data_IF_563226568021
#
_entry.id   IF_563226568021
#
_cell.length_a   1.000
_cell.length_b   1.000
_cell.length_c   1.000
_cell.angle_alpha   90.00
_cell.angle_beta   90.00
_cell.angle_gamma   90.00
#
_symmetry.space_group_name_H-M   'P 1'
#
loop_
_entity.id
_entity.type
_entity.pdbx_description
1 polymer ?
#
# COMPACT_ATOMS: atom_id res chain seq x y z
N UNK A 1 22.17 3.31 -30.88
CA UNK A 1 21.03 3.27 -29.51
C UNK A 1 21.22 2.55 -28.72
N UNK A 2 21.30 3.38 -27.76
CA UNK A 2 21.09 3.13 -26.32
C UNK A 2 20.55 2.03 -25.90
N UNK A 3 21.47 0.87 -25.35
CA UNK A 3 20.45 -0.44 -24.86
C UNK A 3 19.79 -0.07 -23.88
N UNK A 4 18.58 0.43 -23.85
CA UNK A 4 18.25 1.19 -22.42
C UNK A 4 17.34 -0.88 -22.03
N UNK A 5 18.26 -0.68 -20.96
CA UNK A 5 17.47 -2.16 -20.02
C UNK A 5 15.66 -1.78 -19.99
N UNK A 6 15.40 -2.83 -20.56
CA UNK A 6 13.63 -3.07 -19.84
C UNK A 6 13.49 -3.31 -18.79
N UNK A 7 12.57 -2.05 -18.29
CA UNK A 7 12.62 -1.80 -16.34
C UNK A 7 11.37 -2.65 -16.42
N UNK A 8 11.08 -3.67 -15.48
CA UNK A 8 10.36 -3.95 -14.67
C UNK A 8 9.74 -3.42 -13.35
N UNK A 9 8.67 -2.92 -13.04
CA UNK A 9 8.01 -2.42 -12.36
C UNK A 9 7.22 -3.35 -11.64
N UNK A 10 7.26 -3.82 -10.29
CA UNK A 10 5.84 -3.87 -9.40
C UNK A 10 4.93 -2.66 -8.46
N UNK A 11 4.11 -3.25 -8.40
CA UNK A 11 3.73 -2.34 -6.80
C UNK A 11 2.65 -3.45 -6.58
N UNK A 12 1.97 -3.24 -5.52
CA UNK A 12 1.24 -3.94 -4.38
C UNK A 12 0.05 -2.70 -3.81
N UNK A 13 -1.21 -3.33 -3.68
CA UNK A 13 -1.63 -2.70 -3.03
C UNK A 13 -2.55 -3.34 -2.18
N UNK A 14 -2.98 -3.68 -0.83
CA UNK A 14 -4.15 -4.39 0.25
C UNK A 14 -5.25 -3.94 -0.36
N UNK A 15 -6.25 -4.58 -0.25
CA UNK A 15 -7.75 -4.76 -0.13
C UNK A 15 -8.22 -4.50 1.24
N UNK A 16 -7.77 -3.23 1.79
CA UNK A 16 -8.02 -3.34 3.27
C UNK A 16 -8.74 -2.11 3.16
N UNK A 17 -9.58 -1.92 4.02
CA UNK A 17 -10.80 -0.60 4.14
C UNK A 17 -11.43 0.04 2.32
N UNK A 18 -12.06 -0.93 2.06
CA UNK A 18 -12.76 -0.60 1.04
C UNK A 18 -12.25 0.67 -0.32
N UNK A 19 -12.89 1.40 -0.79
CA UNK A 19 -12.41 2.35 -1.44
C UNK A 19 -11.46 3.07 -1.50
N UNK A 20 -10.42 3.24 -2.23
CA UNK A 20 -9.49 4.24 -2.08
C UNK A 20 -9.61 5.87 -1.57
N UNK A 21 -8.81 5.70 -0.46
CA UNK A 21 -8.38 7.24 -0.07
C UNK A 21 -8.00 8.64 -0.93
N UNK A 22 -8.57 9.79 -0.93
CA UNK A 22 -8.01 10.86 -1.44
C UNK A 22 -6.39 11.07 -0.82
N UNK A 23 -5.82 10.23 0.39
CA UNK A 23 -4.71 10.36 0.42
C UNK A 23 -3.86 8.94 -0.25
N UNK A 24 -4.85 7.89 -0.63
CA UNK A 24 -3.91 6.79 -1.40
C UNK A 24 -3.92 7.41 -3.13
N UNK A 25 -4.89 7.84 -3.51
CA UNK A 25 -4.75 8.44 -4.67
C UNK A 25 -3.51 9.25 -5.11
N UNK A 26 -3.65 10.61 -4.08
CA UNK A 26 -2.19 11.56 -4.71
C UNK A 26 -1.18 11.11 -4.03
N UNK A 27 -1.09 10.11 -3.15
CA UNK A 27 -0.06 9.32 -2.66
C UNK A 27 1.07 8.51 -3.31
N UNK A 28 -0.22 7.63 -3.87
CA UNK A 28 1.08 6.51 -5.03
C UNK A 28 -0.07 6.38 -6.26
N UNK A 29 -1.29 6.13 -6.14
CA UNK A 29 -2.48 5.49 -7.35
C UNK A 29 -2.31 6.89 -8.62
N UNK A 30 -2.41 7.54 -8.72
CA UNK A 30 -1.86 9.34 -9.59
C UNK A 30 -0.93 8.74 -10.32
N UNK A 31 0.05 8.27 -9.64
CA UNK A 31 1.89 7.94 -10.15
C UNK A 31 1.57 6.59 -10.50
N UNK A 32 1.01 5.92 -10.33
CA UNK A 32 0.88 4.61 -11.08
C UNK A 32 0.67 4.66 -12.25
N UNK A 33 -0.96 5.62 -13.04
CA UNK A 33 -0.53 5.78 -14.37
C UNK A 33 0.68 6.59 -14.92
N UNK A 34 0.98 7.46 -14.33
CA UNK A 34 2.29 7.11 -15.02
C UNK A 34 3.43 6.53 -15.31
N UNK A 35 3.73 5.48 -14.70
CA UNK A 35 4.63 4.47 -14.56
C UNK A 35 4.48 3.23 -15.76
N UNK A 36 2.64 3.28 -16.22
CA UNK A 36 2.67 2.53 -17.33
C UNK A 36 3.53 2.78 -18.70
N UNK A 37 3.77 1.44 -19.29
CA UNK A 37 4.37 1.63 -20.74
C UNK A 37 3.75 3.03 -21.14
N UNK A 38 5.02 3.95 -22.14
CA UNK A 38 4.65 5.01 -23.06
C UNK A 38 5.43 5.00 -24.40
N UNK A 39 5.24 5.94 -25.05
CA UNK A 39 5.85 5.38 -26.46
C UNK A 39 7.41 5.96 -26.15
N UNK A 40 7.84 6.63 -25.30
CA UNK A 40 9.14 6.65 -25.06
C UNK A 40 10.12 5.41 -24.34
N UNK A 41 9.01 4.57 -23.69
CA UNK A 41 8.90 3.40 -22.86
C UNK A 41 8.44 1.91 -23.08
N UNK A 42 8.42 1.52 -24.90
CA UNK A 42 7.45 0.58 -24.97
C UNK A 42 7.82 -0.49 -24.68
N UNK A 43 8.85 -1.01 -24.32
CA UNK A 43 9.18 -2.31 -23.68
C UNK A 43 8.76 -2.58 -21.92
N UNK A 44 8.57 -1.70 -21.39
CA UNK A 44 8.68 -1.42 -19.74
C UNK A 44 7.63 -2.52 -19.15
N UNK A 45 7.98 -3.26 -18.49
CA UNK A 45 6.74 -4.01 -17.93
C UNK A 45 6.19 -3.47 -16.69
N UNK A 46 4.78 -3.51 -16.40
CA UNK A 46 4.50 -2.94 -15.13
C UNK A 46 3.35 -3.86 -14.58
N UNK A 47 3.28 -4.41 -13.52
CA UNK A 47 2.33 -5.27 -12.96
C UNK A 47 1.63 -4.73 -11.93
N UNK A 48 0.55 -4.41 -11.21
CA UNK A 48 -0.07 -4.58 -9.95
C UNK A 48 -0.99 -5.55 -9.73
N UNK A 49 -0.81 -5.34 -8.47
CA UNK A 49 -0.92 -6.43 -7.38
C UNK A 49 -2.28 -6.22 -6.52
N UNK A 50 -3.19 -7.25 -6.46
CA UNK A 50 -4.13 -6.64 -5.59
C UNK A 50 -3.39 -7.39 -4.09
N UNK A 51 -3.24 -7.58 -3.19
CA UNK A 51 -2.72 -8.39 -2.45
C UNK A 51 -3.17 -8.67 -1.14
N UNK A 52 -4.22 -9.40 -1.45
CA UNK A 52 -5.32 -10.32 -0.70
C UNK A 52 -4.53 -11.05 0.23
N UNK A 53 -3.46 -12.01 0.36
CA UNK A 53 -3.08 -12.74 1.34
C UNK A 53 -2.44 -12.24 1.75
N UNK A 54 -1.77 -10.57 2.21
CA UNK A 54 -1.25 -9.84 2.79
C UNK A 54 -2.32 -9.38 3.81
N UNK A 55 -3.84 -8.74 3.38
CA UNK A 55 -4.59 -8.65 3.84
C UNK A 55 -5.61 -9.46 5.09
N UNK A 56 -4.91 -10.79 4.95
CA UNK A 56 -5.24 -12.03 6.19
C UNK A 56 -4.24 -11.71 6.72
N UNK A 57 -3.25 -11.57 6.73
CA UNK A 57 -2.17 -11.16 8.20
C UNK A 57 -3.14 -10.52 9.30
N UNK A 58 -4.21 -10.40 9.15
CA UNK A 58 -4.74 -9.42 10.17
C UNK A 58 -6.09 -10.22 9.75
N UNK A 59 -7.05 -10.32 10.54
CA UNK A 59 -8.51 -10.74 10.82
C UNK A 59 -9.08 -10.57 9.91
N UNK A 60 -10.22 -11.08 8.54
CA UNK A 60 -10.98 -10.12 7.91
C UNK A 60 -12.43 -11.05 8.08
N UNK A 61 -12.99 -9.76 7.80
CA UNK A 61 -14.43 -10.74 7.47
C UNK A 61 -14.53 -11.41 5.87
N UNK A 62 -14.98 -12.56 5.62
CA UNK A 62 -14.62 -12.95 3.81
C UNK A 62 -15.86 -12.38 2.73
N UNK A 63 -16.55 -11.92 3.75
CA UNK A 63 -17.32 -10.97 2.69
C UNK A 63 -17.06 -9.15 2.21
N UNK A 64 -16.50 -9.32 3.55
CA UNK A 64 -15.77 -7.90 3.38
C UNK A 64 -14.56 -7.41 2.46
N UNK A 65 -13.71 -8.58 2.70
CA UNK A 65 -12.26 -8.84 1.81
C UNK A 65 -13.08 -8.82 0.23
N UNK A 66 -13.47 -10.01 0.07
CA UNK A 66 -14.20 -10.24 -1.25
C UNK A 66 -14.73 -9.19 -2.27
N UNK A 67 -15.67 -8.36 -1.03
CA UNK A 67 -16.25 -6.90 -1.64
C UNK A 67 -14.81 -5.93 -2.01
N UNK A 68 -13.62 -5.79 -1.11
CA UNK A 68 -12.76 -4.90 -0.76
C UNK A 68 -12.08 -5.04 -2.13
N UNK A 69 -11.48 -6.66 -2.50
CA UNK A 69 -11.21 -6.68 -3.77
C UNK A 69 -11.58 -6.57 -5.32
N UNK A 70 -12.69 -6.26 -5.16
CA UNK A 70 -13.51 -6.15 -6.15
C UNK A 70 -13.24 -4.69 -6.69
N UNK A 71 -13.94 -3.96 -5.25
CA UNK A 71 -13.84 -2.63 -5.05
C UNK A 71 -12.29 -1.73 -5.60
N UNK A 72 -11.23 -2.45 -5.04
CA UNK A 72 -10.22 -1.99 -5.48
C UNK A 72 -9.57 -2.62 -7.16
N UNK A 73 -10.14 -3.21 -7.66
CA UNK A 73 -9.93 -3.42 -9.01
C UNK A 73 -10.33 -2.15 -9.78
N UNK A 74 -12.01 -2.54 -9.45
CA UNK A 74 -12.51 -1.27 -9.92
C UNK A 74 -11.85 0.27 -10.19
N UNK A 75 -11.50 0.39 -8.60
CA UNK A 75 -10.82 1.98 -7.86
C UNK A 75 -9.47 2.05 -9.16
N UNK A 76 -8.64 1.00 -9.01
CA UNK A 76 -7.10 1.36 -9.84
C UNK A 76 -7.62 1.30 -11.46
N UNK A 77 -8.62 0.24 -12.05
CA UNK A 77 -9.08 0.91 -13.07
C UNK A 77 -9.89 2.00 -13.54
N UNK A 78 -10.32 2.73 -12.67
CA UNK A 78 -11.04 3.65 -12.72
C UNK A 78 -9.90 5.43 -12.67
N UNK A 79 -8.62 4.90 -11.81
CA UNK A 79 -8.14 5.98 -11.79
C UNK A 79 -7.09 6.10 -13.20
N UNK A 80 -7.25 5.05 -14.14
CA UNK A 80 -6.82 4.98 -15.04
C UNK A 80 -5.23 3.82 -15.17
N UNK A 81 -5.56 3.05 -14.50
CA UNK A 81 -4.76 1.75 -14.88
C UNK A 81 -5.32 0.65 -16.27
N UNK A 82 -4.46 0.69 -17.23
CA UNK A 82 -4.93 0.41 -18.35
C UNK A 82 -4.11 -1.33 -18.81
N UNK A 83 -5.16 -2.23 -18.89
CA UNK A 83 -4.81 -3.39 -19.13
C UNK A 83 -4.43 -4.03 -20.06
N UNK A 84 -4.10 -3.11 -21.13
CA UNK A 84 -3.45 -2.97 -22.34
C UNK A 84 -2.29 -2.85 -22.08
N UNK A 85 -1.68 -1.95 -21.18
CA UNK A 85 0.08 -1.84 -20.91
C UNK A 85 0.50 -1.76 -19.82
N UNK A 86 -0.71 -2.50 -18.87
CA UNK A 86 -0.30 -3.29 -17.70
C UNK A 86 -1.04 -3.98 -17.22
N UNK A 87 -0.02 -5.02 -16.16
CA UNK A 87 -1.01 -6.26 -15.61
C UNK A 87 -1.51 -6.09 -14.37
N UNK A 88 -2.81 -5.90 -14.25
CA UNK A 88 -3.63 -6.08 -13.55
C UNK A 88 -3.79 -7.28 -12.79
N UNK A 89 -3.90 -8.26 -11.56
CA UNK A 89 -4.09 -9.59 -10.67
C UNK A 89 -4.42 -9.09 -9.38
N UNK A 90 -5.10 -10.30 -9.04
CA UNK A 90 -5.49 -10.68 -7.45
C UNK A 90 -3.89 -11.40 -7.12
N UNK A 91 -3.46 -11.06 -6.04
CA UNK A 91 -2.04 -11.92 -5.71
C UNK A 91 -2.43 -13.75 -5.23
N UNK A 92 -3.38 -14.02 -4.28
CA UNK A 92 -4.39 -15.17 -4.14
C UNK A 92 -4.51 -16.08 -5.80
N UNK A 93 -4.36 -15.53 -6.76
CA UNK A 93 -4.80 -16.46 -7.88
C UNK A 93 -3.85 -16.89 -8.83
N UNK A 94 -2.21 -16.50 -8.48
CA UNK A 94 -1.18 -16.78 -8.64
C UNK A 94 -0.26 -17.57 -8.29
N UNK A 95 -0.59 -18.70 -7.73
CA UNK A 95 -0.05 -19.43 -6.51
C UNK A 95 1.40 -19.98 -6.30
N UNK A 96 2.65 -19.04 -7.71
CA UNK A 96 3.53 -19.64 -7.42
C UNK A 96 4.33 -18.25 -6.49
N UNK A 97 3.34 -17.07 -6.24
CA UNK A 97 3.23 -16.13 -4.89
C UNK A 97 3.64 -16.94 -3.59
N UNK A 98 2.61 -17.89 -2.75
CA UNK A 98 2.61 -18.57 -1.60
C UNK A 98 4.12 -19.85 -2.07
N UNK A 99 4.42 -20.02 -3.12
CA UNK A 99 5.49 -21.29 -3.07
C UNK A 99 6.78 -20.79 -3.37
N UNK A 100 6.98 -19.39 -4.17
CA UNK A 100 8.52 -18.57 -3.57
C UNK A 100 8.46 -18.36 -2.44
N UNK A 101 7.23 -17.91 -1.63
CA UNK A 101 7.33 -17.52 -0.37
C UNK A 101 8.10 -18.93 0.64
N UNK A 102 7.91 -19.32 0.21
CA UNK A 102 7.95 -20.88 0.91
C UNK A 102 9.68 -21.31 0.79
N UNK A 103 10.10 -21.13 -0.30
CA UNK A 103 11.32 -21.59 -0.61
C UNK A 103 12.10 -20.26 0.26
N UNK A 104 11.98 -19.41 0.25
CA UNK A 104 12.36 -17.89 0.87
C UNK A 104 12.36 -17.76 2.35
N UNK A 105 10.97 -18.53 3.03
CA UNK A 105 11.33 -18.72 4.56
C UNK A 105 12.59 -19.55 4.80
N UNK A 106 12.15 -20.75 3.91
CA UNK A 106 13.67 -21.70 4.46
C UNK A 106 15.04 -21.06 4.35
N UNK A 107 15.10 -19.97 3.76
CA UNK A 107 16.72 -19.48 3.82
C UNK A 107 16.36 -17.74 4.43
N UNK A 108 15.14 -17.31 5.30
CA UNK A 108 15.77 -15.79 5.49
C UNK A 108 15.42 -16.47 6.98
N UNK A 109 17.45 -15.98 8.04
CA UNK A 109 17.45 -15.83 9.11
C UNK A 109 15.95 -14.93 10.18
N UNK A 110 15.43 -15.65 11.04
CA UNK A 110 14.39 -15.22 12.34
C UNK A 110 15.16 -13.79 12.87
N UNK A 111 16.16 -13.74 13.04
CA UNK A 111 16.62 -12.15 13.11
C UNK A 111 16.60 -11.12 12.51
N UNK A 112 16.50 -11.97 10.87
CA UNK A 112 16.48 -10.06 9.75
C UNK A 112 14.86 -9.50 10.26
N UNK A 113 13.83 -10.95 10.48
CA UNK A 113 12.30 -10.48 10.63
C UNK A 113 12.14 -9.41 12.13
N UNK A 114 13.08 -10.04 13.05
CA UNK A 114 12.53 -9.62 14.60
C UNK A 114 13.01 -7.81 14.19
N UNK A 115 13.91 -7.76 13.72
CA UNK A 115 14.24 -6.49 13.65
C UNK A 115 13.49 -5.37 12.46
N UNK A 116 12.66 -5.47 12.36
CA UNK A 116 11.59 -5.03 11.63
C UNK A 116 10.57 -4.07 12.30
N UNK A 117 10.87 -2.43 11.99
CA UNK A 117 10.34 -1.72 13.14
C UNK A 117 8.17 -1.71 13.17
N UNK A 118 8.18 -1.89 12.02
CA UNK A 118 6.44 -2.60 11.70
C UNK A 118 5.99 -3.42 12.34
N UNK A 119 6.83 -4.32 12.54
CA UNK A 119 6.37 -5.76 13.30
C UNK A 119 6.09 -5.34 15.03
N UNK A 120 6.85 -4.17 15.41
CA UNK A 120 7.00 -3.56 16.71
C UNK A 120 5.98 -2.72 17.18
N UNK A 121 5.44 -1.69 16.11
CA UNK A 121 4.17 -1.04 15.89
C UNK A 121 3.42 -1.55 15.73
N UNK A 122 3.13 -2.50 14.85
CA UNK A 122 1.52 -3.39 14.80
C UNK A 122 1.17 -4.25 16.02
N UNK A 123 2.52 -4.55 16.60
CA UNK A 123 2.30 -5.33 17.90
C UNK A 123 1.56 -4.60 18.84
N UNK A 124 2.08 -3.34 18.95
CA UNK A 124 1.72 -2.43 20.05
C UNK A 124 0.22 -1.65 19.90
N UNK A 125 -0.06 -1.38 18.61
CA UNK A 125 -1.59 -0.93 18.31
C UNK A 125 -2.52 -2.73 18.71
N UNK A 126 -2.09 -3.32 18.27
CA UNK A 126 -3.09 -4.63 18.89
C UNK A 126 -3.00 -4.46 20.30
N UNK A 127 -1.96 -4.40 21.00
CA UNK A 127 -2.02 -4.39 22.32
C UNK A 127 -3.02 -3.51 22.43
N UNK A 128 -2.77 -2.17 22.60
CA UNK A 128 -3.83 -0.94 22.79
C UNK A 128 -5.44 -1.47 22.24
N UNK A 129 -5.89 -1.94 21.59
CA UNK A 129 -6.86 -2.07 20.80
C UNK A 129 -7.83 -3.46 21.56
N UNK A 130 -6.68 -4.09 22.38
CA UNK A 130 -7.05 -5.00 23.19
C UNK A 130 -6.98 -5.04 24.61
N UNK A 131 -6.36 -3.70 24.69
CA UNK A 131 -6.39 -3.55 26.74
C UNK A 131 -5.51 -4.23 27.08
N UNK A 132 -4.69 -4.68 26.15
CA UNK A 132 -3.45 -5.20 27.21
C UNK A 132 -2.52 -4.29 28.08
N UNK A 133 -2.58 -3.91 28.61
CA UNK A 133 -1.68 -2.85 29.46
C UNK A 133 -0.30 -4.29 30.19
N UNK A 134 1.21 -4.63 30.22
CA UNK A 134 1.54 -5.47 30.74
C UNK A 134 3.11 -5.66 29.84
N UNK A 135 4.01 -5.21 30.54
CA UNK A 135 5.69 -5.50 30.62
C UNK A 135 5.89 -6.76 30.27
N UNK A 136 6.35 -7.30 29.09
CA UNK A 136 6.55 -8.90 29.17
C UNK A 136 5.82 -9.33 28.42
N UNK A 137 5.76 -8.74 27.23
CA UNK A 137 4.56 -9.63 26.23
C UNK A 137 4.77 -11.33 25.68
N UNK A 138 3.90 -11.50 25.65
CA UNK A 138 3.95 -13.05 25.35
C UNK A 138 4.20 -13.16 23.62
N UNK A 139 4.73 -12.03 22.39
CA UNK A 139 5.17 -11.77 21.57
C UNK A 139 6.91 -11.77 21.78
N UNK A 140 6.97 -10.96 22.93
CA UNK A 140 8.53 -10.42 23.75
C UNK A 140 8.56 -12.14 24.03
N UNK A 141 8.44 -13.24 24.85
CA UNK A 141 9.01 -13.84 24.94
C UNK A 141 8.98 -15.39 24.21
N UNK A 142 8.37 -15.34 22.80
CA UNK A 142 7.83 -16.16 22.30
C UNK A 142 9.41 -15.81 20.70
N UNK A 143 9.85 -14.58 20.52
CA UNK A 143 10.76 -14.00 20.00
C UNK A 143 12.21 -14.22 20.98
N UNK A 144 12.10 -13.90 22.10
CA UNK A 144 13.61 -14.63 23.07
C UNK A 144 13.73 -15.91 22.99
N UNK A 145 12.48 -16.85 23.06
CA UNK A 145 12.72 -18.09 23.05
C UNK A 145 13.04 -18.39 21.33
N UNK A 146 12.65 -18.10 20.55
CA UNK A 146 13.15 -17.88 19.31
C UNK A 146 14.76 -17.88 18.60
N UNK A 147 14.94 -16.50 19.29
CA UNK A 147 16.18 -15.93 19.77
C UNK A 147 17.15 -16.43 20.36
N UNK A 148 16.97 -17.92 21.36
CA UNK A 148 17.72 -18.47 22.04
C UNK A 148 17.99 -17.59 23.48
N UNK A 149 17.37 -16.86 23.65
CA UNK A 149 17.39 -15.93 25.17
C UNK A 149 16.66 -16.54 26.30
N UNK A 150 15.22 -17.42 26.13
CA UNK A 150 15.14 -17.87 27.22
C UNK A 150 15.01 -18.84 27.78
N UNK A 151 15.11 -19.29 29.23
CA UNK A 151 15.66 -20.75 29.86
C UNK A 151 14.57 -21.86 29.35
N UNK A 152 14.96 -22.78 28.78
CA UNK A 152 14.17 -24.42 28.40
C UNK A 152 13.72 -24.30 29.24
N UNK A 153 12.57 -24.92 29.82
CA UNK A 153 12.09 -25.84 31.07
C UNK A 153 11.93 -26.76 29.83
N UNK A 154 12.51 -28.33 29.96
CA UNK A 154 12.48 -29.39 29.10
C UNK A 154 11.45 -30.48 30.11
N UNK A 155 10.40 -29.55 30.50
CA UNK A 155 9.19 -30.47 31.12
C UNK A 155 8.58 -30.71 29.78
N UNK A 156 7.34 -31.96 29.89
CA UNK A 156 6.66 -32.58 29.77
C UNK A 156 5.62 -31.47 28.48
N UNK A 157 5.67 -31.61 27.47
CA UNK A 157 4.64 -30.43 26.56
C UNK A 157 3.21 -31.08 27.10
N UNK A 158 2.07 -29.58 27.89
CA UNK A 158 1.33 -29.86 28.33
C UNK A 158 0.38 -30.96 26.91
N UNK A 159 -0.52 -32.07 27.15
CA UNK A 159 -1.29 -32.60 27.01
C UNK A 159 -2.54 -32.11 25.86
N UNK A 160 -2.51 -30.64 26.20
CA UNK A 160 -3.78 -29.72 25.87
C UNK A 160 -3.14 -28.71 26.00
N UNK A 161 -3.32 -28.07 24.95
CA UNK A 161 -3.43 -26.32 24.69
C UNK A 161 -4.97 -26.40 25.53
N UNK A 162 -4.16 -25.47 26.97
CA UNK A 162 -5.39 -25.31 27.26
C UNK A 162 -6.74 -24.05 26.51
N UNK A 163 -7.70 -24.59 27.44
CA UNK A 163 -9.07 -23.85 26.34
C UNK A 163 -9.06 -22.25 26.88
N UNK A 164 -8.01 -21.77 27.35
CA UNK A 164 -7.67 -20.52 27.33
C UNK A 164 -6.85 -20.14 26.09
N UNK A 165 -7.01 -20.80 25.02
CA UNK A 165 -6.08 -20.25 23.47
C UNK A 165 -6.56 -18.46 23.77
N UNK A 166 -4.97 -17.54 23.98
CA UNK A 166 -4.98 -16.55 23.79
C UNK A 166 -5.13 -16.47 22.21
N UNK A 167 -6.06 -16.43 22.17
CA UNK A 167 -6.42 -16.47 20.47
C UNK A 167 -6.25 -14.59 19.68
N UNK A 168 -5.46 -13.45 20.96
CA UNK A 168 -5.55 -12.90 20.18
C UNK A 168 -3.83 -12.11 19.98
N UNK A 169 -3.32 -13.39 20.10
CA UNK A 169 -1.83 -12.96 19.84
C UNK A 169 -1.14 -12.47 18.31
N UNK A 170 -0.42 -11.93 18.24
CA UNK A 170 0.12 -11.37 17.19
C UNK A 170 0.24 -12.92 15.84
N UNK A 171 -0.32 -13.39 15.01
CA UNK A 171 -0.30 -14.09 13.91
C UNK A 171 1.68 -14.71 13.21
N UNK A 172 1.90 -15.80 12.99
CA UNK A 172 3.11 -15.87 12.01
C UNK A 172 2.76 -15.30 10.66
N UNK A 173 1.74 -15.20 9.92
CA UNK A 173 1.73 -14.17 8.69
C UNK A 173 2.31 -13.10 9.33
N UNK A 174 1.89 -12.06 10.19
CA UNK A 174 2.37 -11.14 10.52
C UNK A 174 3.31 -10.78 11.02
N UNK A 175 4.21 -11.32 11.09
CA UNK A 175 6.10 -11.85 11.63
C UNK A 175 6.66 -11.75 9.92
N UNK A 176 5.70 -12.87 9.30
CA UNK A 176 6.47 -13.61 8.13
C UNK A 176 6.75 -12.72 6.78
N UNK A 177 5.26 -11.74 6.36
CA UNK A 177 4.95 -11.56 5.19
C UNK A 177 5.86 -10.44 4.73
N UNK A 178 6.91 -9.91 5.34
CA UNK A 178 7.78 -9.20 4.77
C UNK A 178 8.59 -9.98 3.64
N UNK A 179 8.75 -11.63 3.50
CA UNK A 179 9.36 -12.60 2.81
C UNK A 179 8.67 -12.65 1.56
N UNK A 180 7.01 -12.79 1.87
CA UNK A 180 5.80 -12.86 1.10
C UNK A 180 5.84 -11.80 0.45
N UNK A 181 6.05 -10.43 0.67
CA UNK A 181 6.35 -9.23 -0.19
C UNK A 181 7.89 -9.71 -0.97
N UNK A 182 9.08 -10.16 -0.38
CA UNK A 182 10.02 -10.38 -1.21
C UNK A 182 9.57 -11.17 -1.94
N UNK A 183 8.67 -12.56 -2.20
CA UNK A 183 8.26 -13.47 -3.26
C UNK A 183 7.83 -12.39 -3.76
N UNK A 184 6.79 -11.84 -3.78
CA UNK A 184 5.51 -11.12 -4.30
C UNK A 184 7.00 -10.01 -5.77
N UNK A 185 8.10 -9.65 -5.13
CA UNK A 185 9.11 -8.94 -6.27
C UNK A 185 9.59 -9.64 -7.08
N UNK A 186 10.48 -10.85 -6.16
CA UNK A 186 11.17 -11.72 -7.04
C UNK A 186 10.70 -12.65 -7.97
N UNK A 187 9.66 -12.99 -7.77
CA UNK A 187 8.70 -13.45 -9.24
C UNK A 187 8.48 -12.97 -10.56
N UNK A 188 8.54 -11.46 -10.74
CA UNK A 188 8.07 -10.83 -11.70
C UNK A 188 9.78 -10.52 -12.10
N UNK A 189 10.77 -10.52 -11.26
CA UNK A 189 12.09 -9.90 -12.05
C UNK A 189 12.17 -8.44 -11.98
N UNK A 190 11.39 -7.82 -10.75
CA UNK A 190 11.30 -6.55 -10.82
C UNK A 190 12.55 -5.68 -10.73
N UNK A 191 12.75 -4.39 -11.23
CA UNK A 191 13.85 -4.12 -11.14
C UNK A 191 13.57 -3.01 -10.16
N UNK A 192 12.48 -2.40 -10.33
CA UNK A 192 11.77 -1.00 -9.51
C UNK A 192 10.62 -1.25 -8.63
N UNK A 193 10.45 -0.58 -7.76
CA UNK A 193 9.62 -1.06 -6.42
C UNK A 193 8.89 0.36 -5.88
N UNK A 194 7.94 0.65 -6.62
CA UNK A 194 7.42 2.40 -5.67
C UNK A 194 6.75 1.76 -4.45
N UNK A 195 7.35 2.61 -3.40
CA UNK A 195 7.37 1.90 -2.41
C UNK A 195 7.10 3.85 -1.26
N UNK A 196 5.94 3.53 -0.58
CA UNK A 196 6.23 4.90 0.64
C UNK A 196 7.22 4.28 1.86
N UNK A 197 7.59 5.29 2.37
CA UNK A 197 8.82 5.53 3.28
C UNK A 197 8.71 4.59 4.09
N UNK A 198 7.18 4.00 4.59
CA UNK A 198 7.54 2.97 5.66
C UNK A 198 7.68 2.05 4.86
N UNK A 199 8.07 1.56 3.82
CA UNK A 199 8.21 0.36 3.54
C UNK A 199 9.74 0.09 3.31
N UNK A 200 10.38 1.67 3.28
CA UNK A 200 12.49 1.05 3.34
C UNK A 200 12.49 -0.21 3.61
N UNK A 201 12.15 -0.31 5.05
CA UNK A 201 12.80 -1.77 5.38
C UNK A 201 12.96 -3.16 5.37
N UNK A 202 11.37 -3.63 4.38
CA UNK A 202 11.24 -4.37 3.80
C UNK A 202 11.69 -4.53 2.30
N UNK A 203 11.95 -3.34 1.76
CA UNK A 203 12.71 -3.34 0.25
C UNK A 203 14.34 -3.68 1.13
N UNK A 204 14.76 -3.32 1.84
CA UNK A 204 16.26 -3.55 2.41
C UNK A 204 16.30 -5.22 2.38
N UNK A 205 15.19 -5.65 3.07
CA UNK A 205 15.21 -7.17 3.27
C UNK A 205 15.04 -7.76 1.86
N UNK A 206 14.07 -7.13 1.08
CA UNK A 206 13.65 -8.25 -0.14
C UNK A 206 15.36 -8.00 -0.77
N UNK A 207 15.98 -7.06 -0.50
CA UNK A 207 17.12 -6.80 -1.45
C UNK A 207 18.16 -7.79 -1.30
N UNK A 208 18.75 -8.18 0.34
CA UNK A 208 19.12 -8.96 1.38
C UNK A 208 18.81 -10.25 0.92
N UNK A 209 17.73 -10.99 1.12
CA UNK A 209 16.90 -12.08 0.32
C UNK A 209 17.86 -12.31 -0.87
N UNK A 210 17.45 -11.38 -1.78
CA UNK A 210 17.81 -11.57 -3.16
C UNK A 210 19.04 -11.95 -3.46
N UNK A 211 20.30 -11.37 -2.78
CA UNK A 211 21.60 -11.19 -2.85
C UNK A 211 22.48 -12.83 -1.99
N UNK A 212 21.49 -12.81 -1.14
CA UNK A 212 21.81 -13.75 -0.26
C UNK A 212 21.63 -15.51 -1.04
N UNK A 213 19.82 -14.87 -1.47
CA UNK A 213 19.89 -16.33 -2.83
C UNK A 213 20.39 -16.46 -3.84
N UNK A 214 21.41 -15.62 -4.66
CA UNK A 214 22.19 -15.60 -5.52
C UNK A 214 23.19 -16.42 -5.33
N UNK A 215 23.98 -15.65 -4.16
CA UNK A 215 25.13 -16.26 -3.75
C UNK A 215 25.29 -17.28 -3.10
N UNK A 216 24.19 -17.99 -2.23
CA UNK A 216 23.98 -19.48 -1.77
C UNK A 216 24.07 -20.50 -3.30
N UNK A 217 23.23 -19.95 -4.10
CA UNK A 217 23.13 -21.10 -5.13
C UNK A 217 23.97 -20.76 -6.41
N UNK A 218 25.23 -19.99 -6.30
CA UNK A 218 26.19 -19.16 -7.10
C UNK A 218 25.49 -18.93 -8.68
N UNK A 219 24.16 -18.80 -8.54
CA UNK A 219 23.95 -18.61 -9.88
C UNK A 219 22.74 -17.04 -9.42
N UNK A 220 23.08 -16.19 -10.62
CA UNK A 220 22.23 -14.80 -11.04
C UNK A 220 20.31 -14.76 -11.64
N UNK A 221 19.90 -15.45 -10.57
CA UNK A 221 18.37 -16.08 -10.49
C UNK A 221 17.22 -14.89 -10.56
N UNK A 222 18.07 -13.97 -9.23
CA UNK A 222 17.11 -12.35 -9.14
C UNK A 222 18.04 -11.84 -9.69
N UNK A 223 17.44 -10.29 -10.23
CA UNK A 223 18.09 -9.49 -10.29
C UNK A 223 17.73 -8.56 -8.71
N UNK A 224 18.47 -6.95 -8.42
CA UNK A 224 18.44 -7.01 -7.45
C UNK A 224 17.33 -5.48 -7.57
N UNK A 225 16.22 -5.46 -6.56
CA UNK A 225 15.29 -4.48 -6.72
C UNK A 225 15.72 -3.57 -6.30
N UNK A 226 15.35 -2.34 -7.51
CA UNK A 226 15.76 -1.06 -6.36
C UNK A 226 13.93 -0.10 -5.87
N UNK A 227 14.42 0.48 -4.62
CA UNK A 227 12.96 1.14 -4.18
C UNK A 227 12.69 2.29 -5.25
N UNK A 228 11.72 2.93 -6.23
CA UNK A 228 11.68 3.87 -6.28
C UNK A 228 10.99 4.57 -5.31
N UNK A 229 10.97 5.67 -5.10
CA UNK A 229 10.75 6.97 -3.76
C UNK A 229 10.14 7.80 -4.26
N UNK A 230 8.86 8.31 -4.39
CA UNK A 230 8.05 9.19 -4.93
C UNK A 230 7.83 10.15 -3.14
N UNK A 231 8.17 11.64 -3.61
CA UNK A 231 7.60 12.64 -2.32
C UNK A 231 6.19 12.09 -2.20
N UNK A 232 5.57 11.47 -1.20
CA UNK A 232 4.22 11.33 -1.17
C UNK A 232 3.77 12.47 -0.56
N UNK A 233 2.59 12.72 -1.28
CA UNK A 233 2.44 14.05 -0.79
C UNK A 233 1.49 13.80 0.98
N UNK A 234 1.69 14.09 1.34
CA UNK A 234 1.36 12.94 2.82
C UNK A 234 0.08 14.28 3.02
N UNK A 235 -1.16 13.10 2.39
CA UNK A 235 -2.24 13.82 3.31
C UNK A 235 -2.93 13.69 4.42
N UNK A 236 -3.57 14.61 5.36
CA UNK A 236 -3.83 14.32 6.70
C UNK A 236 -5.23 13.78 6.46
N UNK A 237 -5.60 13.63 8.05
CA UNK A 237 -7.61 13.39 7.99
C UNK A 237 -8.15 14.72 8.26
N UNK A 238 -9.15 14.99 8.25
CA UNK A 238 -9.80 16.22 8.12
C UNK A 238 -10.07 16.83 9.02
N UNK A 239 -10.29 15.28 9.95
CA UNK A 239 -10.77 15.48 11.17
C UNK A 239 -9.27 15.55 12.95
N UNK A 240 -8.51 14.94 12.44
CA UNK A 240 -7.11 15.47 12.99
C UNK A 240 -6.19 15.28 12.38
N UNK A 241 -6.16 16.71 12.15
CA UNK A 241 -4.65 17.15 11.13
C UNK A 241 -3.73 16.86 11.49
N UNK A 242 -3.20 16.78 12.30
CA UNK A 242 -1.89 16.06 13.01
C UNK A 242 -1.55 14.42 12.50
N UNK A 243 -2.58 13.31 12.30
CA UNK A 243 -2.60 12.05 11.93
C UNK A 243 -2.62 12.02 9.94
N UNK A 244 -2.08 11.33 9.90
CA UNK A 244 -2.21 10.30 8.05
C UNK A 244 -3.80 10.12 7.70
N UNK A 245 -4.38 10.18 6.79
CA UNK A 245 -5.68 9.71 6.42
C UNK A 245 -5.41 8.31 6.70
N UNK A 246 -6.28 8.01 7.27
CA UNK A 246 -6.78 6.49 7.02
C UNK A 246 -8.00 5.64 7.13
N UNK A 247 -8.13 4.52 5.75
CA UNK A 247 -9.44 3.47 5.84
C UNK A 247 -9.66 3.03 7.24
N UNK A 248 -8.68 2.77 7.70
CA UNK A 248 -9.33 2.12 9.83
C UNK A 248 -9.84 3.38 10.27
N UNK A 249 -9.91 4.47 10.48
CA UNK A 249 -10.34 5.38 11.19
C UNK A 249 -11.93 5.54 10.89
N UNK A 250 -12.60 5.16 12.07
CA UNK A 250 -14.12 5.12 12.77
C UNK A 250 -14.77 6.23 12.02
N UNK A 251 -14.54 7.11 11.82
CA UNK A 251 -15.06 8.42 11.26
C UNK A 251 -14.83 8.36 9.57
N UNK A 252 -15.75 8.01 8.90
CA UNK A 252 -15.45 9.06 7.88
C UNK A 252 -15.46 10.06 7.14
N UNK A 253 -15.93 10.77 8.18
CA UNK A 253 -15.66 12.19 7.87
C UNK A 253 -14.61 12.11 8.19
N UNK A 254 -13.63 11.68 8.11
CA UNK A 254 -12.43 11.80 8.57
C UNK A 254 -11.50 11.92 7.19
N UNK A 255 -11.80 11.24 6.13
CA UNK A 255 -11.14 11.32 4.81
C UNK A 255 -12.28 11.24 3.99
N UNK A 256 -11.43 11.64 2.58
CA UNK A 256 -12.32 11.65 1.05
C UNK A 256 -12.16 10.43 0.29
N UNK A 257 -13.09 9.31 -0.07
CA UNK A 257 -13.38 8.28 -0.38
C UNK A 257 -12.88 8.99 -1.83
N UNK A 258 -12.57 8.19 -3.24
CA UNK A 258 -12.29 8.74 -4.05
C UNK A 258 -13.36 8.37 -4.84
N UNK A 259 -14.72 7.74 -4.53
CA UNK A 259 -15.72 7.82 -5.25
C UNK A 259 -17.15 8.41 -4.31
N UNK A 260 -17.06 9.42 -3.57
CA UNK A 260 -17.89 10.26 -2.42
C UNK A 260 -18.36 11.38 -3.65
N UNK A 261 -19.92 11.12 -3.32
CA UNK A 261 -20.62 12.37 -4.46
C UNK A 261 -19.99 13.81 -4.08
N UNK A 262 -20.07 14.39 -4.81
CA UNK A 262 -19.83 16.26 -4.74
C UNK A 262 -20.97 16.52 -3.73
N UNK A 263 -21.72 15.97 -3.01
CA UNK A 263 -21.99 16.37 -1.98
C UNK A 263 -21.82 16.16 -0.55
N UNK A 264 -21.45 15.18 -0.64
CA UNK A 264 -20.49 13.89 0.19
C UNK A 264 -19.24 15.17 0.63
N UNK A 265 -18.43 15.32 -1.06
CA UNK A 265 -16.94 15.68 -0.50
C UNK A 265 -17.05 17.27 -0.20
N UNK A 266 -17.99 17.98 -0.48
CA UNK A 266 -18.23 19.58 -0.20
C UNK A 266 -18.28 19.67 1.17
N UNK A 267 -19.73 18.37 2.28
CA UNK A 267 -19.95 18.36 3.31
C UNK A 267 -18.96 18.09 4.11
N UNK A 268 -18.35 17.23 3.98
CA UNK A 268 -16.82 16.52 4.89
C UNK A 268 -15.53 17.96 5.06
N UNK A 269 -15.67 18.25 3.68
CA UNK A 269 -14.33 19.74 3.72
C UNK A 269 -15.01 20.77 4.29
N UNK A 270 -16.45 20.95 4.29
CA UNK A 270 -16.82 21.93 5.21
C UNK A 270 -16.81 21.83 6.97
N UNK A 271 -16.80 20.42 6.93
CA UNK A 271 -16.68 20.19 8.44
C UNK A 271 -15.24 19.87 8.70
N UNK A 272 -14.26 20.11 8.09
CA UNK A 272 -12.84 19.67 8.77
C UNK A 272 -12.62 21.20 9.60
N UNK A 273 -11.45 20.02 10.57
CA UNK A 273 -10.96 20.59 11.60
C UNK A 273 -9.94 21.61 11.01
N UNK A 274 -10.20 23.14 11.41
CA UNK A 274 -9.11 24.36 11.51
C UNK A 274 -8.67 25.17 12.27
N UNK A 275 -7.90 25.82 12.32
CA UNK A 275 -7.50 27.34 13.46
C UNK A 275 -8.64 28.26 13.49
N UNK A 276 -8.78 28.81 14.88
CA UNK A 276 -9.56 30.32 14.41
C UNK A 276 -8.39 31.20 14.08
N UNK A 277 -7.57 31.24 13.41
CA UNK A 277 -6.15 32.48 13.06
C UNK A 277 -6.92 33.09 11.58
N UNK A 278 -6.92 34.14 11.96
CA UNK A 278 -7.05 35.33 10.38
C UNK A 278 -6.21 34.63 9.12
N UNK A 279 -7.08 34.97 8.10
CA UNK A 279 -5.71 34.76 6.81
C UNK A 279 -5.34 33.25 6.41
N UNK A 280 -4.96 32.77 5.29
CA UNK A 280 -4.47 31.52 5.08
C UNK A 280 -3.17 31.60 4.96
N UNK A 281 -2.89 30.64 5.70
CA UNK A 281 -0.72 31.08 5.84
C UNK A 281 -0.53 29.23 5.71
N UNK A 282 0.52 29.00 5.57
CA UNK A 282 0.94 27.38 5.27
C UNK A 282 2.05 27.35 6.23
N UNK A 283 1.33 27.19 7.52
CA UNK A 283 2.18 26.25 8.88
C UNK A 283 1.69 24.96 9.24
N UNK A 284 2.32 23.68 9.12
CA UNK A 284 2.45 22.24 9.09
C UNK A 284 2.00 22.05 10.40
N UNK A 285 2.67 22.27 11.22
CA UNK A 285 3.06 22.56 12.93
C UNK A 285 1.73 23.33 13.54
N UNK A 286 1.60 24.53 13.42
CA UNK A 286 0.81 25.25 14.19
C UNK A 286 -0.48 25.39 13.76
N UNK A 287 -0.71 25.36 12.34
CA UNK A 287 -2.16 25.31 11.06
C UNK A 287 -2.10 24.04 10.38
N UNK A 288 -2.31 23.17 11.01
CA UNK A 288 -1.87 21.93 10.67
C UNK A 288 -3.60 21.41 9.52
N UNK A 289 -4.26 21.99 9.69
CA UNK A 289 -5.97 22.01 9.11
C UNK A 289 -5.55 22.39 8.05
N UNK A 290 -4.98 24.26 8.08
CA UNK A 290 -5.00 24.73 7.02
C UNK A 290 -4.34 24.38 6.13
N UNK A 291 -2.86 23.64 6.31
CA UNK A 291 -2.03 23.21 5.28
C UNK A 291 -2.40 21.95 5.21
N UNK A 292 -3.27 21.52 5.44
CA UNK A 292 -3.45 20.22 4.94
C UNK A 292 -4.33 20.39 3.42
N UNK A 293 -5.35 21.12 3.64
CA UNK A 293 -5.92 21.87 3.02
C UNK A 293 -5.45 22.47 1.77
N UNK A 294 -4.44 23.26 1.71
CA UNK A 294 -3.49 23.72 0.59
C UNK A 294 -2.56 22.84 0.01
N UNK A 295 -2.67 21.56 1.14
CA UNK A 295 -1.62 20.96 0.32
C UNK A 295 -2.92 19.76 -0.70
N UNK A 296 -3.95 19.41 -0.65
CA UNK A 296 -5.02 19.23 -1.37
C UNK A 296 -5.35 19.75 -2.20
N UNK A 297 -4.83 20.76 -2.32
CA UNK A 297 -5.49 21.79 -3.34
C UNK A 297 -4.55 21.69 -4.63
N UNK A 298 -3.20 21.70 -3.86
CA UNK A 298 -1.69 22.04 -4.90
C UNK A 298 -1.88 20.47 -5.57
N UNK A 299 -1.74 19.66 -4.59
CA UNK A 299 -1.67 18.24 -5.02
C UNK A 299 -2.78 18.10 -6.17
N UNK A 300 -4.26 18.14 -5.99
CA UNK A 300 -5.15 18.06 -7.16
C UNK A 300 -4.55 18.84 -8.18
N UNK A 301 -4.23 20.26 -8.20
CA UNK A 301 -3.94 20.97 -9.54
C UNK A 301 -2.85 20.46 -9.75
N UNK A 302 -1.50 20.18 -9.16
CA UNK A 302 -0.54 20.00 -9.93
C UNK A 302 -0.72 18.68 -10.84
N UNK A 303 -1.66 17.46 -10.93
CA UNK A 303 -2.08 16.02 -11.57
C UNK A 303 -2.78 16.86 -12.63
N UNK A 304 -3.77 17.54 -12.85
CA UNK A 304 -4.29 18.31 -13.85
C UNK A 304 -4.12 19.33 -14.63
N UNK A 305 -3.07 20.17 -14.12
CA UNK A 305 -3.13 21.96 -14.67
C UNK A 305 -1.18 21.75 -13.65
N UNK A 306 0.08 21.58 -14.47
CA UNK A 306 1.03 21.58 -13.32
C UNK A 306 1.55 22.54 -13.69
N UNK A 307 0.94 23.46 -14.88
CA UNK A 307 1.99 25.09 -14.64
C UNK A 307 0.84 26.13 -14.21
N UNK A 308 -0.16 25.65 -13.40
CA UNK A 308 -1.23 26.58 -12.55
C UNK A 308 0.06 27.09 -11.02
N UNK A 309 -0.36 28.32 -10.91
CA UNK A 309 0.62 28.82 -9.91
C UNK A 309 -0.41 27.99 -8.53
N UNK A 310 -1.23 27.48 -8.83
CA UNK A 310 -1.92 26.78 -7.26
C UNK A 310 -1.39 25.39 -7.60
N UNK A 311 -0.76 24.86 -8.28
CA UNK A 311 -0.36 23.92 -8.11
C UNK A 311 1.24 23.56 -7.20
N UNK A 312 1.22 24.51 -6.52
CA UNK A 312 2.40 24.51 -5.36
C UNK A 312 1.65 25.41 -3.89
N UNK A 313 2.22 24.73 -2.91
CA UNK A 313 2.02 25.49 -1.57
C UNK A 313 1.93 26.74 -1.32
N UNK A 314 2.92 26.95 -2.09
CA UNK A 314 3.51 28.62 -2.43
C UNK A 314 2.52 29.68 -3.13
N UNK A 315 2.37 28.77 -3.93
CA UNK A 315 0.95 29.26 -5.34
C UNK A 315 -0.67 29.13 -4.48
N UNK A 316 -0.74 28.45 -3.87
CA UNK A 316 -1.87 28.49 -3.25
C UNK A 316 -2.01 29.33 -2.01
N UNK A 317 -0.98 29.54 -1.29
CA UNK A 317 -1.03 30.86 -0.21
C UNK A 317 -1.37 32.49 -0.75
N UNK A 318 -0.70 32.17 -1.92
CA UNK A 318 -0.78 33.92 -2.86
C UNK A 318 -2.19 33.28 -2.95
N UNK A 319 -2.73 32.88 -3.88
CA UNK A 319 -3.89 33.05 -4.42
C UNK A 319 -5.33 32.68 -3.40
N UNK A 320 -5.06 32.29 -2.07
CA UNK A 320 -5.93 32.40 -1.24
C UNK A 320 -5.48 33.66 -0.23
N UNK A 321 -4.64 34.68 -0.13
CA UNK A 321 -4.18 35.21 0.78
C UNK A 321 -5.40 36.17 1.56
N UNK A 322 -6.09 36.58 0.10
CA UNK A 322 -7.61 37.06 0.84
C UNK A 322 -8.63 36.22 1.87
N UNK A 323 -8.66 35.23 1.72
CA UNK A 323 -9.63 34.17 1.88
C UNK A 323 -10.03 34.24 3.56
N UNK A 324 -10.59 33.74 3.66
CA UNK A 324 -11.65 32.96 4.77
C UNK A 324 -11.27 31.73 5.00
N UNK A 325 -11.35 31.02 6.26
CA UNK A 325 -11.40 29.83 6.32
C UNK A 325 -12.99 29.04 5.00
N UNK A 326 -13.38 29.53 5.22
CA UNK A 326 -14.61 28.66 4.83
C UNK A 326 -14.91 28.91 3.17
N UNK A 327 -14.31 29.80 2.62
CA UNK A 327 -13.73 30.47 1.36
C UNK A 327 -12.89 29.53 0.84
N UNK A 328 -11.14 29.39 1.85
CA UNK A 328 -10.50 28.15 1.41
C UNK A 328 -11.26 27.09 1.33
N UNK A 329 -12.24 26.58 2.43
CA UNK A 329 -12.76 25.29 2.63
C UNK A 329 -13.42 25.00 1.31
N UNK A 330 -14.38 25.85 0.93
CA UNK A 330 -15.20 25.91 -0.84
C UNK A 330 -14.36 25.74 -1.93
N UNK A 331 -13.46 26.52 -1.97
CA UNK A 331 -12.32 26.11 -3.12
C UNK A 331 -11.96 25.09 -3.21
N UNK A 332 -11.51 24.61 -2.06
CA UNK A 332 -10.50 22.66 -2.01
C UNK A 332 -11.27 21.79 -2.05
N UNK A 333 -13.46 21.99 -1.59
CA UNK A 333 -13.98 21.04 -1.77
C UNK A 333 -14.28 21.29 -3.32
N UNK A 334 -14.59 22.29 -4.08
CA UNK A 334 -14.61 22.74 -5.30
C UNK A 334 -13.43 21.69 -6.15
N UNK A 335 -12.21 22.18 -5.93
CA UNK A 335 -11.26 21.48 -6.72
C UNK A 335 -11.20 19.91 -6.32
N UNK A 336 -11.34 19.17 -5.55
CA UNK A 336 -11.31 17.76 -5.18
C UNK A 336 -12.70 17.15 -6.25
N UNK A 337 -13.75 17.99 -5.90
CA UNK A 337 -14.87 17.84 -7.15
C UNK A 337 -14.57 17.63 -8.56
N UNK A 338 -14.18 18.56 -9.01
CA UNK A 338 -13.75 18.81 -10.25
C UNK A 338 -12.33 17.50 -10.45
N UNK A 339 -11.58 17.58 -9.72
CA UNK A 339 -10.40 16.72 -9.95
C UNK A 339 -10.64 15.16 -9.54
N UNK A 340 -11.54 14.56 -9.03
CA UNK A 340 -12.08 13.07 -8.66
C UNK A 340 -13.46 13.03 -9.66
N UNK A 341 -13.66 14.51 -10.95
CA UNK A 341 -15.27 13.79 -11.94
C UNK A 341 -15.24 12.66 -12.99
N UNK A 342 -14.18 12.22 -13.40
CA UNK A 342 -13.70 11.48 -14.04
C UNK A 342 -13.27 10.07 -13.49
N UNK A 343 -12.79 9.97 -12.70
CA UNK A 343 -12.54 8.53 -11.99
C UNK A 343 -14.07 8.31 -11.41
N UNK A 344 -14.74 9.16 -10.61
CA UNK A 344 -16.27 8.59 -10.21
C UNK A 344 -16.77 8.33 -11.27
N UNK A 345 -16.63 8.93 -12.56
CA UNK A 345 -17.77 8.53 -13.34
C UNK A 345 -17.54 7.16 -14.01
N UNK A 346 -16.18 7.14 -14.50
CA UNK A 346 -15.46 5.42 -14.38
C UNK A 346 -15.66 4.57 -13.20
N UNK A 347 -15.50 4.64 -12.12
CA UNK A 347 -16.10 4.15 -11.10
C UNK A 347 -18.01 3.62 -11.66
N UNK A 348 -18.29 4.17 -11.61
CA UNK A 348 -19.53 4.23 -11.59
C UNK A 348 -20.02 3.06 -12.69
N UNK A 349 -19.65 3.63 -13.87
CA UNK A 349 -19.56 2.81 -15.48
C UNK A 349 -19.09 1.62 -14.48
N UNK A 350 -17.96 1.11 -14.55
CA UNK A 350 -17.22 0.01 -14.04
C UNK A 350 -17.85 -1.06 -13.27
N UNK A 351 -18.43 -0.19 -11.95
CA UNK A 351 -19.71 -0.79 -10.74
C UNK A 351 -20.72 -1.59 -11.67
N UNK A 352 -21.13 -1.25 -12.76
CA UNK A 352 -22.35 -2.06 -13.76
C UNK A 352 -21.87 -2.91 -14.45
N UNK A 353 -20.42 -2.91 -14.77
CA UNK A 353 -19.90 -3.74 -15.58
C UNK A 353 -19.08 -4.84 -15.04
N UNK A 354 -19.73 -5.95 -13.78
CA UNK A 354 -19.05 -6.97 -13.27
C UNK A 354 -18.39 -7.46 -13.87
N UNK A 355 -19.02 -8.23 -14.93
CA UNK A 355 -18.21 -8.89 -16.04
C UNK A 355 -16.97 -8.61 -16.73
N UNK A 356 -16.69 -7.42 -17.43
CA UNK A 356 -15.61 -6.78 -17.40
C UNK A 356 -14.43 -6.55 -16.78
N UNK A 357 -14.75 -6.62 -15.33
CA UNK A 357 -13.56 -6.30 -14.18
C UNK A 357 -13.37 -7.88 -13.53
N UNK A 358 -13.93 -8.56 -13.91
CA UNK A 358 -13.59 -9.90 -13.88
C UNK A 358 -13.09 -10.63 -14.82
N UNK A 359 -13.25 -10.49 -16.08
CA UNK A 359 -12.24 -10.25 -17.52
C UNK A 359 -11.17 -10.48 -17.22
N UNK A 360 -10.82 -8.97 -17.06
CA UNK A 360 -9.52 -7.87 -16.96
C UNK A 360 -8.85 -8.31 -15.90
N UNK A 361 -9.39 -9.31 -14.76
CA UNK A 361 -8.41 -9.72 -13.92
C UNK A 361 -7.89 -10.97 -14.31
N UNK A 362 -8.98 -11.53 -15.01
CA UNK A 362 -8.45 -13.18 -15.45
C UNK A 362 -7.48 -12.81 -16.09
N UNK A 363 -7.53 -11.83 -17.12
CA UNK A 363 -6.43 -12.00 -18.08
C UNK A 363 -5.24 -11.68 -17.90
N UNK A 364 -5.41 -10.89 -16.67
CA UNK A 364 -3.99 -10.03 -15.90
C UNK A 364 -3.47 -11.68 -14.72
N UNK A 365 -3.98 -11.99 -14.63
CA UNK A 365 -3.80 -13.22 -13.72
C UNK A 365 -3.03 -14.44 -14.64
N UNK A 366 -3.38 -14.85 -16.02
CA UNK A 366 -2.52 -15.66 -16.63
C UNK A 366 -1.58 -14.85 -16.89
N UNK A 367 -1.65 -14.03 -17.49
CA UNK A 367 -0.29 -13.34 -17.87
C UNK A 367 0.66 -13.08 -16.72
N UNK A 368 0.47 -13.01 -15.73
CA UNK A 368 1.01 -12.55 -14.32
C UNK A 368 1.75 -14.08 -14.15
N UNK A 369 0.22 -15.32 -14.55
CA UNK A 369 1.13 -16.59 -13.81
C UNK A 369 1.95 -17.37 -14.74
N UNK A 370 2.16 -17.16 -16.11
CA UNK A 370 3.24 -17.47 -17.29
C UNK A 370 4.64 -17.12 -16.98
N UNK A 371 4.22 -15.60 -16.40
CA UNK A 371 6.09 -14.88 -15.88
C UNK A 371 5.99 -15.51 -14.68
N UNK A 372 5.42 -15.53 -13.56
CA UNK A 372 5.77 -16.34 -12.16
C UNK A 372 6.45 -17.57 -12.89
N UNK A 373 5.45 -18.86 -13.45
CA UNK A 373 6.48 -19.86 -13.75
C UNK A 373 7.19 -19.97 -13.99
N UNK A 374 7.74 -19.23 -14.96
CA UNK A 374 9.26 -19.46 -15.57
C UNK A 374 9.78 -18.56 -14.38
N UNK A 375 9.54 -18.23 -13.80
CA UNK A 375 10.56 -17.68 -12.69
C UNK A 375 11.06 -18.91 -11.28
N UNK A 376 10.15 -19.58 -11.46
CA UNK A 376 9.60 -20.30 -10.73
C UNK A 376 10.09 -21.55 -10.92
N UNK A 377 10.44 -22.16 -12.36
CA UNK A 377 11.29 -22.68 -13.28
C UNK A 377 12.76 -22.76 -12.85
N UNK A 378 13.29 -21.73 -13.08
CA UNK A 378 15.01 -20.92 -12.66
C UNK A 378 15.25 -21.24 -11.31
N UNK A 379 14.32 -20.95 -10.05
CA UNK A 379 14.58 -21.24 -8.61
C UNK A 379 14.30 -22.61 -8.45
N UNK A 380 13.66 -23.51 -8.89
CA UNK A 380 13.56 -24.74 -8.38
C UNK A 380 14.45 -25.72 -9.22
N UNK A 381 15.26 -25.29 -10.13
CA UNK A 381 16.29 -25.77 -11.08
C UNK A 381 18.02 -25.25 -10.04
N UNK A 382 17.47 -23.79 -9.48
CA UNK A 382 18.18 -23.43 -9.05
C UNK A 382 18.70 -24.51 -7.32
N UNK A 383 17.26 -24.37 -6.88
CA UNK A 383 17.36 -25.36 -5.38
C UNK A 383 17.54 -26.75 -5.37
N UNK A 384 17.28 -27.28 -7.04
CA UNK A 384 17.23 -29.09 -6.98
C UNK A 384 15.92 -29.43 -7.23
N UNK A 385 15.00 -28.90 -7.07
CA UNK A 385 13.72 -29.52 -6.92
C UNK A 385 12.73 -29.59 -8.31
#
# INVERSE_FOLDING_TARGET
MANTVSRTVLSGIQPTGGVPHLGNYLGALANWVNLQPSAANPNDKVFYSIVDLHAITVPQDPATLRQNTKDMAIALLAVGIDPEKSVLFRQSRVHCHSELAWMLFCRTPVGWLARMHQWKTKLQTMQEQQGIAGEGTLAESTMALIQGNGSVDNGPIPDSVSSSTNVGGPCLGLLAYPVLQAADILLYRATEVPIGEDQIQHMNLTVDIAKSFNSHYKKSVFPIPKGVYSSTKKIMSLRTPTSKMSKSDISDASRINIDDSPSEIMSKIKKSTMDSTRGITYDPVNRPGVANLLRIHAAITSLREPENPEATVEGCVEAFKDYDNAQLKKAVGERIVEGLSGVRERMARLKKEPAYVEEVLKNGEEKALKVAERTMRDVKKAIGL
#
